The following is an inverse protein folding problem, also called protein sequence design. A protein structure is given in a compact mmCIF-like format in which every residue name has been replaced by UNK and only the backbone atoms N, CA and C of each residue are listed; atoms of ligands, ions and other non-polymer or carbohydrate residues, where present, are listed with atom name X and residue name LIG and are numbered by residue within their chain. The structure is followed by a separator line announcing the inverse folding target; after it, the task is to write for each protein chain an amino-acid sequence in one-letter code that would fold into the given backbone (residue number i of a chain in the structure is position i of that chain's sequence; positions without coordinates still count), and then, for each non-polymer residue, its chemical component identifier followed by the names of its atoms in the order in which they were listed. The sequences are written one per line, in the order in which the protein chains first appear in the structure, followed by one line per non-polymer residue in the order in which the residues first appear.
data_IF_473265761782
#
_entry.id   IF_473265761782
#
_cell.length_a   1.000
_cell.length_b   1.000
_cell.length_c   1.000
_cell.angle_alpha   90.00
_cell.angle_beta   90.00
_cell.angle_gamma   90.00
#
_symmetry.space_group_name_H-M   'P 1'
#
loop_
_entity.id
_entity.type
_entity.pdbx_description
1 polymer ?
#
# COMPACT_ATOMS: atom_id res chain seq x y z
N UNK A 1 3.71 18.43 -11.99
CA UNK A 1 3.83 17.25 -12.25
C UNK A 1 2.90 17.03 -11.06
N UNK A 2 1.60 16.21 -10.58
CA UNK A 2 1.42 15.91 -9.45
C UNK A 2 2.36 14.85 -8.42
N UNK A 3 2.79 15.06 -7.66
CA UNK A 3 2.86 13.82 -6.32
C UNK A 3 1.72 12.74 -5.95
N UNK A 4 1.32 11.43 -6.38
CA UNK A 4 0.79 10.62 -6.04
C UNK A 4 1.18 10.19 -4.73
N UNK A 5 0.48 10.52 -3.68
CA UNK A 5 0.74 9.68 -2.34
C UNK A 5 -0.69 8.50 -1.80
N UNK A 6 -0.02 7.28 -1.21
CA UNK A 6 -0.85 6.32 -0.65
C UNK A 6 -0.93 6.89 0.90
N UNK A 7 -1.92 7.22 1.64
CA UNK A 7 -1.99 7.66 2.97
C UNK A 7 -2.05 5.75 3.60
N UNK A 8 -1.44 6.19 4.97
CA UNK A 8 -1.59 4.56 5.50
C UNK A 8 -2.10 5.75 6.77
N UNK A 9 -2.99 5.13 7.08
CA UNK A 9 -3.73 5.77 8.88
C UNK A 9 -3.90 4.09 9.55
N UNK A 10 -3.68 4.41 11.20
CA UNK A 10 -3.57 3.74 12.25
C UNK A 10 -4.87 4.03 13.29
N UNK A 11 -5.96 3.07 12.70
CA UNK A 11 -7.60 3.17 13.42
C UNK A 11 -8.17 1.96 14.12
N UNK A 12 -8.81 2.21 14.95
CA UNK A 12 -9.23 0.58 15.49
C UNK A 12 -10.51 0.37 14.64
N UNK A 13 -10.77 -1.08 14.54
CA UNK A 13 -12.13 -1.35 14.06
C UNK A 13 -13.18 -0.53 14.25
N UNK A 14 -13.28 0.05 15.77
CA UNK A 14 -14.27 0.48 16.22
C UNK A 14 -14.49 2.38 15.58
N UNK A 15 -13.29 2.76 15.38
CA UNK A 15 -13.05 3.95 14.82
C UNK A 15 -13.65 3.90 13.46
N UNK A 16 -12.99 2.78 12.55
CA UNK A 16 -13.92 2.41 11.49
C UNK A 16 -15.21 2.60 10.67
N UNK A 17 -15.69 2.23 11.75
CA UNK A 17 -16.89 1.76 11.92
C UNK A 17 -18.01 2.76 12.46
N UNK A 18 -17.21 4.04 13.14
CA UNK A 18 -17.86 4.98 13.26
C UNK A 18 -17.66 6.21 12.47
N UNK A 19 -16.68 5.97 11.41
CA UNK A 19 -16.30 6.67 10.19
C UNK A 19 -17.39 6.16 9.22
N UNK A 20 -17.55 5.19 8.98
CA UNK A 20 -18.65 4.41 8.43
C UNK A 20 -20.21 4.91 8.32
N UNK A 21 -20.61 4.27 9.97
CA UNK A 21 -21.82 5.43 10.31
C UNK A 21 -22.12 6.74 10.04
N UNK A 22 -21.17 7.44 10.48
CA UNK A 22 -21.63 8.81 9.95
C UNK A 22 -21.49 9.17 8.30
N UNK A 23 -20.67 8.23 7.76
CA UNK A 23 -20.91 8.62 5.92
C UNK A 23 -22.47 8.12 5.25
N UNK A 24 -22.55 7.23 6.41
CA UNK A 24 -24.01 7.05 6.05
C UNK A 24 -25.27 8.04 6.25
N UNK A 25 -25.10 8.80 7.10
CA UNK A 25 -25.96 9.50 7.86
C UNK A 25 -25.81 10.90 6.91
N UNK A 26 -24.45 11.18 6.43
CA UNK A 26 -24.32 12.56 5.41
C UNK A 26 -25.70 11.74 4.21
N UNK A 27 -24.88 10.62 3.40
CA UNK A 27 -25.51 9.91 2.55
C UNK A 27 -27.32 9.79 2.58
N UNK A 28 -27.97 9.73 3.84
CA UNK A 28 -28.89 9.85 4.04
C UNK A 28 -29.86 11.05 4.15
N UNK A 29 -28.79 12.25 4.47
CA UNK A 29 -29.14 13.48 4.76
C UNK A 29 -28.81 14.17 3.13
N UNK A 30 -29.07 13.61 2.31
CA UNK A 30 -28.61 14.05 0.69
C UNK A 30 -27.25 14.96 0.73
N UNK A 31 -26.49 14.95 1.47
CA UNK A 31 -25.35 15.10 1.22
C UNK A 31 -24.51 14.48 0.31
N UNK A 32 -23.57 15.33 -1.07
CA UNK A 32 -22.48 14.53 -1.51
C UNK A 32 -21.41 14.38 -0.67
N UNK A 33 -20.87 13.27 -1.10
CA UNK A 33 -19.19 12.92 -0.56
C UNK A 33 -18.20 13.14 -1.60
N UNK A 34 -17.51 13.99 -1.18
CA UNK A 34 -16.24 14.35 -2.08
C UNK A 34 -15.68 12.77 -2.17
N UNK A 35 -15.01 13.02 -3.33
CA UNK A 35 -14.79 11.79 -3.96
C UNK A 35 -13.13 11.26 -3.42
N UNK A 36 -12.94 10.43 -3.03
CA UNK A 36 -11.31 10.09 -2.25
C UNK A 36 -10.18 10.29 -3.42
N UNK A 37 -9.60 11.00 -3.21
CA UNK A 37 -8.71 11.52 -4.43
C UNK A 37 -7.19 10.33 -4.33
N UNK A 38 -7.28 10.00 -3.10
CA UNK A 38 -5.76 9.34 -2.33
C UNK A 38 -6.33 7.96 -2.22
N UNK A 39 -5.61 6.94 -2.76
CA UNK A 39 -5.68 5.66 -1.59
C UNK A 39 -5.48 5.58 -0.04
N UNK A 40 -6.26 4.86 0.38
CA UNK A 40 -5.94 4.89 1.91
C UNK A 40 -6.44 3.58 2.47
N UNK A 41 -5.01 3.28 3.24
CA UNK A 41 -5.17 2.06 3.95
C UNK A 41 -4.72 2.29 5.52
N UNK A 42 -5.70 1.30 6.07
CA UNK A 42 -5.82 1.21 7.61
C UNK A 42 -5.30 0.10 8.56
N UNK A 43 -4.05 0.63 9.05
CA UNK A 43 -3.92 -0.80 10.22
C UNK A 43 -4.50 -1.01 11.13
N UNK A 44 -4.88 -1.98 12.20
CA UNK A 44 -5.72 -1.67 13.63
C UNK A 44 -4.75 -1.26 14.52
N UNK A 45 -3.74 -1.31 14.75
CA UNK A 45 -2.55 -0.42 15.46
C UNK A 45 -1.13 -0.39 15.26
N UNK A 46 -0.21 0.14 15.89
CA UNK A 46 0.91 0.15 15.24
C UNK A 46 1.60 -1.09 15.28
N UNK A 47 1.60 -2.12 15.85
CA UNK A 47 2.25 -3.39 15.91
C UNK A 47 1.99 -3.84 14.81
N UNK A 48 0.49 -3.99 14.17
CA UNK A 48 0.41 -5.06 12.87
C UNK A 48 1.50 -3.88 11.99
N UNK A 49 1.28 -2.12 11.83
CA UNK A 49 1.73 -1.44 11.04
C UNK A 49 3.35 -1.77 10.95
N UNK A 50 3.94 -1.87 12.02
CA UNK A 50 5.05 -2.04 12.16
C UNK A 50 5.71 -3.88 11.58
N UNK A 51 4.98 -4.55 11.58
CA UNK A 51 5.05 -5.69 11.09
C UNK A 51 4.81 -6.06 9.09
N UNK A 52 4.04 -5.37 9.31
CA UNK A 52 3.57 -4.95 7.47
C UNK A 52 4.82 -4.12 6.93
N UNK A 53 5.48 -2.97 7.48
CA UNK A 53 6.17 -2.34 6.49
C UNK A 53 7.88 -2.21 7.26
N UNK A 54 8.43 -3.33 7.14
CA UNK A 54 9.42 -3.55 7.78
C UNK A 54 10.28 -2.58 7.02
N UNK A 55 11.78 -2.48 7.51
CA UNK A 55 12.67 -1.64 5.97
C UNK A 55 12.81 -2.69 5.34
N UNK A 56 13.19 -3.83 5.06
CA UNK A 56 13.47 -4.34 4.15
C UNK A 56 12.07 -4.68 2.66
N UNK A 57 10.99 -4.56 3.44
CA UNK A 57 9.17 -4.27 2.54
C UNK A 57 9.47 -2.96 1.73
N UNK A 58 10.04 -2.09 2.28
CA UNK A 58 10.26 -0.25 2.29
C UNK A 58 11.35 -0.09 1.25
N UNK A 59 12.29 -0.96 1.37
CA UNK A 59 13.73 -1.30 0.55
C UNK A 59 13.09 -1.67 -0.77
N UNK A 60 12.53 -2.80 -0.85
CA UNK A 60 11.32 -3.63 -1.96
C UNK A 60 10.59 -2.15 -2.85
N UNK A 61 9.73 -1.23 -1.94
CA UNK A 61 9.02 -0.70 -2.72
C UNK A 61 9.96 0.54 -3.32
N UNK A 62 10.53 1.06 -2.82
CA UNK A 62 11.95 2.01 -3.19
C UNK A 62 12.74 1.22 -4.32
N UNK A 63 12.77 -0.01 -3.92
CA UNK A 63 13.25 -0.44 -5.91
C UNK A 63 12.95 -0.68 -7.13
N UNK A 64 11.04 -1.01 -6.85
CA UNK A 64 10.14 -0.88 -7.43
C UNK A 64 9.94 0.56 -8.46
N UNK A 65 10.17 1.02 -7.46
CA UNK A 65 9.97 2.92 -7.81
C UNK A 65 10.73 3.33 -9.06
N UNK A 66 11.99 2.87 -8.64
CA UNK A 66 13.52 3.55 -8.92
C UNK A 66 14.07 3.06 -10.06
N UNK A 67 13.96 2.02 -10.13
CA UNK A 67 14.49 0.72 -10.54
C UNK A 67 14.41 0.08 -12.01
N UNK A 68 12.73 0.42 -11.68
CA UNK A 68 11.42 -0.55 -12.51
C UNK A 68 12.05 -1.78 -13.17
N UNK A 69 12.27 -3.26 -11.99
CA UNK A 69 12.71 -4.47 -12.49
C UNK A 69 11.25 -5.01 -13.31
N UNK A 70 11.66 -5.60 -14.57
CA UNK A 70 10.59 -6.71 -15.33
C UNK A 70 9.90 -7.50 -14.90
N UNK A 71 10.62 -8.26 -13.34
CA UNK A 71 10.09 -9.29 -13.16
C UNK A 71 10.40 -9.60 -11.64
N UNK A 72 10.15 -10.57 -10.88
CA UNK A 72 10.44 -10.59 -9.14
C UNK A 72 11.88 -10.78 -9.69
N UNK A 73 11.69 -12.23 -10.12
CA UNK A 73 13.81 -12.54 -10.48
C UNK A 73 14.53 -11.66 -10.05
N UNK A 74 14.31 -10.54 -11.02
CA UNK A 74 14.89 -9.42 -11.54
C UNK A 74 15.31 -8.44 -10.41
N UNK A 75 14.42 -7.96 -9.35
CA UNK A 75 14.05 -7.56 -8.09
C UNK A 75 14.80 -7.88 -7.55
N UNK A 76 14.58 -9.67 -7.05
CA UNK A 76 15.40 -10.52 -6.07
C UNK A 76 17.44 -10.13 -6.21
N UNK A 77 17.33 -9.73 -7.50
CA UNK A 77 19.17 -9.72 -8.03
C UNK A 77 19.15 -8.62 -7.25
N UNK A 78 18.55 -7.08 -7.80
CA UNK A 78 18.93 -5.95 -7.44
C UNK A 78 18.85 -5.96 -5.74
N UNK A 79 17.89 -6.54 -5.39
CA UNK A 79 17.33 -6.56 -3.85
C UNK A 79 19.26 -7.18 -3.14
N UNK A 80 19.62 -8.12 -3.68
CA UNK A 80 20.40 -9.31 -3.54
C UNK A 80 19.76 -10.13 -2.67
N UNK A 81 18.49 -10.72 -2.42
CA UNK A 81 17.71 -11.36 -1.85
C UNK A 81 17.60 -12.63 -2.35
N UNK A 82 17.24 -13.48 -1.55
CA UNK A 82 16.08 -14.75 -1.74
C UNK A 82 14.96 -14.67 -3.10
N UNK A 83 14.88 -14.94 -3.91
CA UNK A 83 13.71 -15.09 -4.61
C UNK A 83 12.26 -15.53 -4.07
N UNK A 84 12.33 -16.41 -3.69
CA UNK A 84 11.18 -16.97 -2.23
C UNK A 84 10.39 -15.82 -1.74
N UNK A 85 11.66 -15.48 -0.95
CA UNK A 85 11.43 -14.04 0.47
C UNK A 85 11.27 -12.98 -0.43
N UNK A 86 11.48 -12.51 -1.31
CA UNK A 86 10.84 -11.29 -2.24
C UNK A 86 10.00 -11.87 -2.34
N UNK A 87 9.18 -12.85 -3.00
CA UNK A 87 7.95 -13.17 -3.79
C UNK A 87 6.86 -13.26 -2.85
N UNK A 88 7.20 -13.47 -1.54
CA UNK A 88 6.29 -13.93 -0.26
C UNK A 88 6.22 -12.04 0.33
N UNK A 89 7.38 -11.23 0.23
CA UNK A 89 7.40 -9.90 0.61
C UNK A 89 6.07 -9.04 -0.27
N UNK A 90 6.53 -9.67 -1.40
CA UNK A 90 5.74 -8.79 -2.55
C UNK A 90 3.98 -8.97 -2.64
N UNK A 91 4.07 -10.86 -2.27
CA UNK A 91 2.24 -10.90 -2.19
C UNK A 91 1.78 -10.03 -1.48
N UNK A 92 2.55 -9.89 -0.09
CA UNK A 92 2.04 -9.13 1.36
C UNK A 92 1.85 -7.95 0.84
N UNK A 93 2.58 -7.46 0.20
CA UNK A 93 2.42 -5.90 0.03
C UNK A 93 1.10 -5.76 -1.06
N UNK A 94 1.01 -6.85 -2.21
CA UNK A 94 0.06 -6.81 -3.10
C UNK A 94 -1.43 -6.67 -2.20
N UNK A 95 -1.34 -7.81 -0.97
CA UNK A 95 -2.49 -7.61 -0.64
C UNK A 95 -3.02 -7.00 0.24
N UNK A 96 -2.09 -5.88 0.48
CA UNK A 96 -2.51 -4.50 1.30
C UNK A 96 -3.04 -3.56 0.05
N UNK A 97 -2.37 -3.62 -0.73
CA UNK A 97 -2.81 -2.38 -1.93
C UNK A 97 -1.64 -1.81 -2.05
N UNK A 98 -0.32 -1.79 -1.61
CA UNK A 98 0.90 -1.15 -1.84
C UNK A 98 1.49 -1.43 -3.32
N UNK A 99 1.35 -2.49 -3.90
CA UNK A 99 2.07 -2.75 -5.14
C UNK A 99 0.42 -3.48 -5.95
N UNK A 100 0.71 -3.60 -6.85
CA UNK A 100 0.60 -4.16 -8.37
C UNK A 100 1.37 -5.10 -8.82
N UNK A 101 0.73 -6.11 -9.46
CA UNK A 101 1.60 -7.04 -10.46
C UNK A 101 0.82 -7.29 -11.45
N UNK A 102 1.84 -6.82 -12.67
CA UNK A 102 0.84 -6.85 -14.18
C UNK A 102 1.81 -8.46 -14.64
N UNK A 103 0.76 -8.92 -15.47
CA UNK A 103 1.64 -10.11 -16.14
C UNK A 103 2.08 -9.80 -17.87
N UNK A 104 3.28 -10.05 -18.06
CA UNK A 104 3.75 -9.92 -19.24
C UNK A 104 5.01 -10.60 -19.39
N UNK A 105 4.39 -11.18 -21.22
CA UNK A 105 5.38 -12.79 -21.53
C UNK A 105 6.20 -13.12 -20.61
N UNK A 106 5.48 -14.04 -19.73
CA UNK A 106 5.56 -15.02 -18.81
C UNK A 106 6.36 -14.84 -17.76
N UNK A 107 6.63 -13.19 -17.50
CA UNK A 107 6.66 -12.79 -16.72
C UNK A 107 5.92 -11.99 -15.69
N UNK A 108 6.06 -11.80 -14.17
CA UNK A 108 5.51 -11.11 -13.08
C UNK A 108 6.23 -10.30 -13.03
N UNK A 109 5.35 -8.67 -13.28
CA UNK A 109 6.68 -6.95 -13.21
C UNK A 109 5.78 -6.53 -12.13
N UNK A 110 6.42 -6.23 -10.32
CA UNK A 110 5.75 -5.10 -10.25
C UNK A 110 5.85 -4.10 -10.03
N UNK A 111 4.67 -3.62 -10.13
CA UNK A 111 4.53 -2.05 -10.17
C UNK A 111 4.10 -1.35 -8.89
N UNK A 112 4.34 -0.06 -8.90
CA UNK A 112 3.20 1.12 -8.00
C UNK A 112 3.36 2.32 -8.57
N UNK A 113 2.44 2.89 -7.92
CA UNK A 113 1.34 3.81 -9.16
C UNK A 113 1.71 5.08 -8.11
N UNK A 114 2.48 5.65 -6.86
CA UNK A 114 2.58 6.55 -6.09
C UNK A 114 4.40 6.58 -5.83
N UNK A 115 4.12 8.33 -5.71
CA UNK A 115 6.07 8.66 -5.02
C UNK A 115 5.83 8.77 -3.94
N UNK A 116 4.75 8.33 -2.79
CA UNK A 116 5.03 9.07 -1.50
C UNK A 116 4.07 7.99 -0.92
N UNK A 117 4.26 7.59 0.44
CA UNK A 117 3.90 6.87 1.76
C UNK A 117 3.26 7.70 2.64
N UNK A 118 2.28 8.52 2.84
CA UNK A 118 2.23 9.47 4.61
C UNK A 118 1.53 8.23 5.39
N UNK A 119 1.97 8.17 6.70
CA UNK A 119 1.37 8.09 7.96
C UNK A 119 1.02 8.81 8.93
N UNK A 120 -0.22 8.75 9.39
CA UNK A 120 -0.99 9.42 9.82
C UNK A 120 -1.32 8.56 10.77
N UNK A 121 -1.38 9.22 12.22
CA UNK A 121 -1.30 8.65 13.34
C UNK A 121 -1.83 9.65 14.54
N UNK A 122 -3.03 8.67 14.95
CA UNK A 122 -4.04 9.75 15.88
C UNK A 122 -3.33 9.64 17.32
N UNK A 123 -3.20 10.75 17.73
CA UNK A 123 -2.92 10.42 19.20
C UNK A 123 -3.82 10.80 20.25
#
# INVERSE_FOLDING_TARGET
MKVKKVKIGIKSVKDVLADVKETVKKLERGEKLKPVREPEIYFANFEVFRKALTPKKLELLHLIRTKKPSSINELARIAKRDVKNVADDLKYLEQIGLIEKKETDRKTKPVINYDKIALEIAV
#
